data_IF_824014607837
#
_entry.id   IF_824014607837
#
_cell.length_a   1.000
_cell.length_b   1.000
_cell.length_c   1.000
_cell.angle_alpha   90.00
_cell.angle_beta   90.00
_cell.angle_gamma   90.00
#
_symmetry.space_group_name_H-M   'P 1'
#
loop_
_entity.id
_entity.type
_entity.pdbx_description
1 polymer ?
#
# COMPACT_ATOMS: atom_id res chain seq x y z
N UNK A 1 -11.57 7.92 8.04
CA UNK A 1 -10.56 8.64 8.68
C UNK A 1 -9.13 8.42 8.89
N UNK A 2 -8.13 8.80 8.72
CA UNK A 2 -6.74 8.29 8.32
C UNK A 2 -6.70 8.55 6.96
N UNK A 3 -5.58 8.85 6.62
CA UNK A 3 -4.57 8.29 4.98
C UNK A 3 -4.31 6.97 4.85
N UNK A 4 -4.10 6.82 3.83
CA UNK A 4 -3.32 5.62 3.45
C UNK A 4 -2.19 6.59 2.60
N UNK A 5 -1.02 6.52 3.03
CA UNK A 5 0.05 7.08 2.31
C UNK A 5 1.44 6.22 1.71
N UNK A 6 1.77 6.04 0.67
CA UNK A 6 2.76 5.21 0.24
C UNK A 6 3.94 5.02 1.29
N UNK A 7 4.56 3.63 1.39
CA UNK A 7 5.60 3.55 2.12
C UNK A 7 6.81 4.02 1.43
N UNK A 8 7.43 4.92 1.97
CA UNK A 8 8.42 5.42 1.44
C UNK A 8 9.99 4.60 1.72
N UNK A 9 11.27 5.13 1.45
CA UNK A 9 11.99 4.51 1.68
C UNK A 9 12.89 5.38 2.89
N UNK A 10 13.54 5.40 3.77
CA UNK A 10 13.82 6.47 4.95
C UNK A 10 15.76 6.67 4.74
N UNK A 11 15.60 7.67 3.20
CA UNK A 11 17.06 8.02 2.67
C UNK A 11 16.46 9.87 2.68
N UNK A 12 17.84 10.27 3.11
CA UNK A 12 18.59 11.85 3.24
C UNK A 12 18.93 11.92 1.62
N UNK A 13 17.68 12.82 1.40
CA UNK A 13 17.72 13.61 -0.21
C UNK A 13 16.44 13.14 -0.85
N UNK A 14 15.80 11.78 -0.43
CA UNK A 14 14.72 11.51 -0.86
C UNK A 14 13.71 12.26 -1.21
N UNK A 15 13.39 13.34 0.14
CA UNK A 15 11.94 14.49 -0.39
C UNK A 15 12.60 15.33 -1.52
N UNK A 16 13.15 15.67 -2.01
CA UNK A 16 13.99 16.39 -2.47
C UNK A 16 13.93 16.25 -4.34
N UNK A 17 13.53 14.66 -4.25
CA UNK A 17 13.91 14.24 -5.54
C UNK A 17 12.02 14.10 -6.09
N UNK A 18 11.22 13.62 -5.21
CA UNK A 18 9.64 13.73 -5.50
C UNK A 18 9.07 14.36 -6.67
N UNK A 19 8.29 13.36 -7.14
CA UNK A 19 7.62 14.16 -8.53
C UNK A 19 8.19 14.55 -9.71
N UNK A 20 10.19 14.40 -9.20
CA UNK A 20 10.64 14.45 -10.59
C UNK A 20 11.73 13.39 -11.04
N UNK A 21 11.81 12.55 -10.04
CA UNK A 21 13.33 11.45 -10.46
C UNK A 21 12.48 10.28 -9.51
N UNK A 22 11.54 10.45 -8.33
CA UNK A 22 11.45 9.91 -7.53
C UNK A 22 9.32 9.47 -7.38
N UNK A 23 9.06 8.83 -7.12
CA UNK A 23 7.57 8.18 -7.65
C UNK A 23 7.41 7.06 -7.27
N UNK A 24 5.68 7.27 -6.41
CA UNK A 24 5.12 6.47 -5.47
C UNK A 24 3.90 5.93 -5.82
N UNK A 25 3.81 6.06 -7.26
CA UNK A 25 2.03 5.86 -8.08
C UNK A 25 2.61 5.04 -9.20
N UNK A 26 2.09 4.32 -9.54
CA UNK A 26 2.26 3.46 -11.25
C UNK A 26 2.09 5.08 -12.28
N UNK A 27 1.13 5.78 -11.68
CA UNK A 27 0.87 6.85 -12.81
C UNK A 27 2.22 7.92 -12.38
N UNK A 28 3.10 8.22 -11.69
CA UNK A 28 3.99 8.62 -11.97
C UNK A 28 4.77 9.07 -13.51
N UNK A 29 4.52 10.56 -14.27
CA UNK A 29 4.99 10.58 -15.76
C UNK A 29 6.67 11.54 -15.27
N UNK A 30 7.22 10.78 -15.52
CA UNK A 30 8.94 11.88 -15.73
C UNK A 30 8.71 11.84 -17.36
N UNK A 31 9.29 12.70 -17.63
CA UNK A 31 9.61 12.88 -19.23
C UNK A 31 11.02 11.70 -19.60
N UNK A 32 9.97 11.12 -20.45
CA UNK A 32 10.08 9.88 -21.13
C UNK A 32 11.55 10.08 -21.59
N UNK A 33 11.75 10.97 -22.14
CA UNK A 33 12.99 11.15 -22.89
C UNK A 33 14.51 11.69 -22.40
N UNK A 34 14.16 11.48 -20.74
CA UNK A 34 15.06 11.89 -20.06
C UNK A 34 15.67 10.65 -19.39
N UNK A 35 14.73 9.58 -19.17
CA UNK A 35 14.99 8.52 -18.16
C UNK A 35 16.14 7.20 -19.29
N UNK A 36 17.16 7.10 -18.78
CA UNK A 36 17.24 5.43 -19.62
C UNK A 36 17.89 4.56 -18.36
N UNK A 37 17.89 4.82 -16.80
CA UNK A 37 18.09 3.95 -16.41
C UNK A 37 16.69 4.30 -15.01
N UNK A 38 16.07 2.98 -15.15
CA UNK A 38 14.99 3.27 -14.37
C UNK A 38 14.98 1.82 -13.52
N UNK A 39 14.87 2.14 -12.27
CA UNK A 39 14.63 1.60 -11.16
C UNK A 39 13.59 1.58 -10.24
N UNK A 40 12.44 0.08 -10.43
CA UNK A 40 11.15 0.11 -9.58
C UNK A 40 11.85 -0.85 -8.60
N UNK A 41 12.07 -0.15 -6.92
CA UNK A 41 11.77 -1.03 -5.85
C UNK A 41 10.20 -1.55 -5.60
N UNK A 42 10.43 -2.72 -5.41
CA UNK A 42 8.81 -3.61 -4.82
C UNK A 42 8.67 -4.88 -5.11
N UNK A 43 7.63 -5.72 -4.85
CA UNK A 43 7.32 -7.20 -5.09
C UNK A 43 6.14 -7.34 -4.97
N UNK A 44 5.32 -6.84 -5.46
CA UNK A 44 3.81 -6.85 -4.98
C UNK A 44 3.40 -6.69 -6.87
N UNK A 45 2.24 -6.56 -6.94
CA UNK A 45 1.07 -6.21 -8.59
C UNK A 45 1.26 -5.20 -9.02
N UNK A 46 1.85 -4.25 -7.67
CA UNK A 46 2.07 -2.68 -8.79
C UNK A 46 3.23 -2.97 -8.86
N UNK A 47 4.12 -3.24 -8.14
CA UNK A 47 5.81 -3.20 -8.54
C UNK A 47 6.27 -4.13 -9.67
N UNK A 48 5.46 -4.68 -9.54
CA UNK A 48 5.23 -6.07 -10.99
C UNK A 48 4.79 -5.38 -12.43
N UNK A 49 3.69 -4.89 -12.57
CA UNK A 49 2.50 -4.29 -13.53
C UNK A 49 3.15 -3.18 -13.99
N UNK A 50 3.92 -2.19 -13.26
CA UNK A 50 4.78 -0.67 -13.27
C UNK A 50 6.05 -1.52 -14.08
N UNK A 51 6.84 -2.16 -13.27
CA UNK A 51 8.21 -2.92 -14.25
C UNK A 51 8.02 -3.22 -15.37
N UNK A 52 7.04 -3.84 -15.83
CA UNK A 52 6.01 -4.46 -17.20
C UNK A 52 5.78 -3.09 -18.19
N UNK A 53 5.00 -2.63 -17.50
CA UNK A 53 4.84 -1.47 -18.24
C UNK A 53 5.83 -0.12 -19.13
N UNK A 54 6.72 -0.13 -17.91
CA UNK A 54 8.06 0.59 -18.40
C UNK A 54 8.64 0.11 -19.59
N UNK A 55 8.92 -1.13 -18.80
CA UNK A 55 9.51 -1.99 -19.98
C UNK A 55 9.25 -1.72 -21.63
N UNK A 56 7.84 -2.13 -21.75
CA UNK A 56 7.23 -1.84 -23.29
C UNK A 56 7.27 -0.59 -24.00
N UNK A 57 7.51 0.67 -22.79
CA UNK A 57 7.57 2.19 -23.12
C UNK A 57 8.76 1.98 -23.58
N UNK A 58 10.16 1.33 -22.79
CA UNK A 58 11.56 1.47 -23.28
C UNK A 58 11.62 0.87 -24.75
N UNK A 59 11.26 0.04 -25.12
CA UNK A 59 11.14 -0.23 -26.34
C UNK A 59 10.49 0.76 -27.77
N UNK A 60 10.37 1.98 -27.19
CA UNK A 60 10.03 3.60 -28.22
C UNK A 60 11.30 4.07 -27.35
N UNK A 61 12.40 4.04 -26.56
CA UNK A 61 13.68 4.72 -26.06
C UNK A 61 14.64 4.21 -26.57
N UNK A 62 15.50 4.38 -27.23
CA UNK A 62 16.62 3.64 -27.26
C UNK A 62 17.75 3.42 -25.93
N UNK A 63 18.26 2.78 -26.12
CA UNK A 63 18.87 2.24 -24.33
C UNK A 63 18.32 2.77 -22.67
N UNK A 64 16.85 2.65 -22.82
CA UNK A 64 16.21 2.84 -21.59
C UNK A 64 16.37 0.96 -21.12
N UNK A 65 17.19 1.31 -19.59
CA UNK A 65 16.76 -0.03 -18.94
C UNK A 65 15.77 -0.18 -17.88
N UNK A 66 15.15 -1.08 -17.63
CA UNK A 66 14.11 -1.16 -16.56
C UNK A 66 14.90 -2.14 -15.95
N UNK A 67 15.22 -1.89 -14.39
CA UNK A 67 15.41 -3.07 -13.13
C UNK A 67 14.52 -3.04 -12.00
N UNK A 68 13.76 -4.08 -12.23
CA UNK A 68 12.97 -4.12 -10.80
C UNK A 68 14.10 -4.89 -9.58
N UNK A 69 13.73 -3.93 -8.12
CA UNK A 69 14.88 -4.18 -7.06
C UNK A 69 14.20 -4.72 -5.80
N UNK A 70 14.09 -5.86 -5.62
CA UNK A 70 13.49 -6.46 -4.34
C UNK A 70 14.32 -7.20 -3.35
N UNK A 71 14.29 -6.87 -2.16
CA UNK A 71 15.27 -7.62 -1.02
C UNK A 71 15.12 -8.53 -0.83
N UNK A 72 13.98 -9.82 -1.39
CA UNK A 72 14.05 -10.72 -1.31
C UNK A 72 13.94 -11.66 -2.72
N UNK A 73 13.63 -12.61 -2.83
CA UNK A 73 14.15 -13.89 -4.20
C UNK A 73 12.60 -14.14 -4.32
N UNK A 74 11.31 -13.91 -3.74
CA UNK A 74 9.66 -14.29 -3.23
C UNK A 74 9.57 -13.11 -3.51
N UNK A 75 8.10 -12.91 -4.71
CA UNK A 75 7.77 -11.74 -5.10
C UNK A 75 5.71 -11.96 -4.45
N UNK A 76 5.98 -11.15 -3.52
CA UNK A 76 3.96 -11.43 -3.59
C UNK A 76 3.31 -10.47 -4.47
N UNK A 77 3.23 -10.87 -5.93
CA UNK A 77 2.63 -11.10 -7.05
C UNK A 77 1.34 -12.01 -7.76
N UNK A 78 0.75 -11.67 -8.49
CA UNK A 78 -0.11 -12.85 -9.52
C UNK A 78 0.98 -13.55 -10.00
N UNK A 79 0.29 -15.12 -10.40
CA UNK A 79 1.22 -15.88 -11.23
C UNK A 79 1.27 -15.56 -12.60
N UNK A 80 0.32 -14.43 -13.23
CA UNK A 80 0.76 -14.17 -14.51
C UNK A 80 1.59 -13.22 -14.98
N UNK A 81 1.64 -11.98 -13.93
CA UNK A 81 2.48 -11.11 -13.67
C UNK A 81 4.20 -11.35 -13.39
N UNK A 82 4.18 -12.57 -12.21
CA UNK A 82 5.68 -13.26 -12.48
C UNK A 82 6.11 -13.79 -13.87
N UNK A 83 5.13 -14.49 -14.43
CA UNK A 83 5.29 -15.17 -15.81
C UNK A 83 5.87 -14.42 -16.75
N UNK A 84 5.30 -12.89 -16.92
CA UNK A 84 4.96 -11.86 -17.92
C UNK A 84 6.87 -11.24 -17.36
N UNK A 85 7.02 -11.39 -16.22
CA UNK A 85 8.35 -10.53 -15.79
C UNK A 85 9.51 -11.67 -16.14
N UNK A 86 9.51 -12.91 -15.90
CA UNK A 86 9.97 -13.84 -16.50
C UNK A 86 10.66 -14.44 -17.83
N UNK A 87 9.45 -13.95 -18.05
CA UNK A 87 9.59 -13.46 -20.39
C UNK A 87 10.30 -12.29 -20.40
N UNK A 88 10.16 -11.48 -19.66
CA UNK A 88 11.07 -10.01 -20.16
C UNK A 88 12.55 -10.23 -19.61
N UNK A 89 12.33 -10.79 -18.28
CA UNK A 89 14.11 -10.84 -18.00
C UNK A 89 14.88 -12.12 -19.06
N UNK A 90 13.90 -12.90 -19.60
CA UNK A 90 14.58 -13.96 -20.61
C UNK A 90 15.14 -12.71 -21.70
N UNK A 91 14.22 -12.36 -22.14
CA UNK A 91 14.90 -11.10 -23.14
C UNK A 91 15.34 -10.01 -23.00
N UNK A 92 16.02 -9.89 -21.66
CA UNK A 92 16.85 -9.07 -21.33
C UNK A 92 16.23 -7.71 -21.15
N UNK A 93 14.79 -7.63 -21.29
CA UNK A 93 14.06 -6.10 -20.92
C UNK A 93 14.14 -5.62 -19.77
N UNK A 94 14.17 -6.60 -18.42
CA UNK A 94 13.91 -6.14 -17.27
C UNK A 94 15.42 -6.63 -16.67
N UNK A 95 15.95 -6.17 -15.99
CA UNK A 95 16.57 -7.10 -14.93
C UNK A 95 15.83 -7.18 -13.67
N UNK A 96 16.48 -8.03 -12.98
CA UNK A 96 15.72 -8.15 -11.54
C UNK A 96 17.07 -8.31 -10.48
N UNK A 97 17.37 -7.50 -9.35
CA UNK A 97 18.06 -7.27 -8.53
C UNK A 97 17.84 -7.44 -7.22
N UNK A 98 18.24 -8.27 -6.84
CA UNK A 98 18.18 -8.65 -5.12
C UNK A 98 18.72 -8.03 -4.46
N UNK A 99 18.28 -7.52 -3.67
CA UNK A 99 19.12 -6.22 -2.57
C UNK A 99 18.21 -5.33 -2.22
N UNK A 100 18.58 -4.53 -1.00
CA UNK A 100 18.18 -3.54 -0.58
C UNK A 100 18.88 -1.85 -0.69
N UNK A 101 17.85 -1.40 -0.76
CA UNK A 101 18.36 0.42 -1.32
C UNK A 101 18.64 1.21 0.10
N UNK A 102 19.64 1.54 0.46
CA UNK A 102 20.49 2.32 1.75
C UNK A 102 21.10 3.35 1.61
N UNK A 103 20.98 3.60 0.26
CA UNK A 103 21.56 5.24 0.00
C UNK A 103 21.14 5.72 -0.90
N UNK A 104 21.08 7.11 -1.48
CA UNK A 104 21.28 8.00 -2.68
C UNK A 104 22.27 8.68 -3.38
N UNK A 105 22.87 8.07 -4.65
CA UNK A 105 24.03 8.62 -5.08
C UNK A 105 23.43 10.12 -5.76
N UNK A 106 24.06 11.02 -5.70
CA UNK A 106 23.10 12.17 -6.07
C UNK A 106 24.55 12.95 -6.43
N UNK A 107 24.30 14.05 -7.67
CA UNK A 107 25.09 14.67 -8.62
C UNK A 107 24.44 16.11 -8.76
N UNK A 108 24.85 17.33 -8.63
CA UNK A 108 24.05 18.29 -8.45
C UNK A 108 22.61 18.28 -8.03
N UNK A 109 22.27 17.54 -7.33
CA UNK A 109 20.93 17.64 -6.49
C UNK A 109 19.68 16.57 -7.68
N UNK A 110 20.56 15.78 -8.11
CA UNK A 110 19.94 14.87 -9.53
C UNK A 110 20.54 13.44 -9.00
N UNK A 111 19.36 12.44 -8.70
CA UNK A 111 19.70 11.23 -9.04
C UNK A 111 20.72 10.68 -9.57
N UNK A 112 21.68 10.13 -9.48
CA UNK A 112 22.71 9.10 -10.29
C UNK A 112 22.79 7.55 -10.04
N UNK A 113 22.29 7.65 -9.03
CA UNK A 113 22.72 6.32 -8.37
C UNK A 113 21.94 5.49 -7.01
N UNK A 114 21.83 4.47 -6.96
CA UNK A 114 21.27 3.73 -5.49
C UNK A 114 22.65 2.78 -5.10
N UNK A 115 22.50 3.38 -3.87
CA UNK A 115 23.78 2.11 -2.93
C UNK A 115 22.80 0.73 -2.32
N UNK A 116 22.86 -0.19 -2.87
CA UNK A 116 21.89 -1.31 -2.90
C UNK A 116 23.09 -2.43 -2.07
N UNK A 117 22.56 -2.41 -0.29
CA UNK A 117 23.05 -3.68 0.33
C UNK A 117 22.71 -5.20 -0.44
N UNK A 118 23.61 -5.98 -0.51
CA UNK A 118 23.23 -7.17 -1.18
C UNK A 118 23.04 -8.35 0.07
N UNK A 119 22.67 -9.53 -0.67
CA UNK A 119 22.38 -10.62 0.57
C UNK A 119 23.45 -11.34 0.92
N UNK A 120 24.65 -10.68 0.15
CA UNK A 120 25.67 -11.65 0.66
C UNK A 120 26.72 -10.07 1.39
N UNK A 121 25.77 -9.45 2.22
CA UNK A 121 26.58 -8.06 2.85
C UNK A 121 27.46 -7.32 2.49
N UNK A 122 27.64 -7.25 0.85
CA UNK A 122 28.39 -6.13 0.24
C UNK A 122 27.66 -5.24 -0.35
N UNK A 123 28.21 -3.95 -0.66
CA UNK A 123 27.20 -2.40 -1.08
C UNK A 123 27.73 -2.46 -2.08
N UNK A 124 27.02 -2.35 -3.27
CA UNK A 124 27.36 -1.96 -4.28
C UNK A 124 26.82 -0.81 -4.90
N UNK A 125 26.90 0.32 -6.08
CA UNK A 125 26.56 1.41 -6.43
C UNK A 125 25.70 0.93 -7.52
N UNK A 126 24.17 1.27 -7.94
CA UNK A 126 23.29 0.85 -9.36
C UNK A 126 22.94 1.92 -9.72
N UNK A 127 23.14 2.48 -11.01
CA UNK A 127 23.01 3.37 -11.83
C UNK A 127 21.29 3.60 -12.04
N UNK A 128 20.91 4.53 -11.65
CA UNK A 128 19.54 4.90 -11.68
C UNK A 128 19.33 7.12 -11.47
N UNK A 129 18.32 6.90 -12.93
CA UNK A 129 18.30 8.37 -13.00
C UNK A 129 16.39 8.58 -12.50
N UNK A 130 15.98 7.30 -12.09
CA UNK A 130 14.48 7.42 -11.75
C UNK A 130 14.32 6.53 -11.20
N UNK A 131 13.39 6.72 -10.11
CA UNK A 131 12.96 5.36 -9.08
C UNK A 131 11.52 5.64 -8.73
N UNK A 132 10.84 4.30 -8.90
CA UNK A 132 9.67 4.17 -8.39
C UNK A 132 9.45 2.98 -7.16
N UNK A 133 9.02 4.01 -6.00
CA UNK A 133 8.90 3.09 -4.91
C UNK A 133 7.44 2.57 -4.74
N UNK A 134 7.23 1.27 -5.11
CA UNK A 134 5.98 0.69 -4.91
C UNK A 134 6.33 -0.56 -3.85
N UNK A 135 5.94 0.22 -2.23
CA UNK A 135 6.34 -0.77 -1.18
C UNK A 135 4.92 -1.00 -0.49
N UNK A 136 3.53 -0.39 -0.99
CA UNK A 136 2.32 -0.42 -0.85
C UNK A 136 2.41 0.91 0.32
N UNK A 137 1.03 0.39 0.85
CA UNK A 137 0.83 1.65 1.48
C UNK A 137 0.67 1.51 2.92
N UNK A 138 0.47 2.42 3.76
CA UNK A 138 0.92 2.49 5.18
C UNK A 138 0.27 3.27 5.77
N UNK A 139 -1.41 2.92 6.97
CA UNK A 139 -2.15 3.66 7.78
C UNK A 139 -1.37 4.72 8.33
N UNK A 140 -1.90 6.09 8.10
CA UNK A 140 -1.55 7.31 8.43
C UNK A 140 -3.21 7.12 9.48
N UNK A 141 -2.76 7.11 10.88
CA UNK A 141 -3.81 7.57 12.20
C UNK A 141 -4.37 9.06 12.55
N UNK A 142 -3.06 9.94 11.85
CA UNK A 142 -3.68 11.24 12.22
C UNK A 142 -3.51 11.70 14.06
N UNK A 143 -4.40 12.26 14.26
CA UNK A 143 -5.04 12.90 15.37
C UNK A 143 -5.32 11.47 16.23
N UNK A 144 -6.00 10.44 15.61
CA UNK A 144 -6.75 9.57 16.35
C UNK A 144 -5.49 8.63 17.18
N UNK A 145 -4.16 8.57 16.58
CA UNK A 145 -2.92 8.73 17.01
C UNK A 145 -2.66 8.11 18.49
N UNK A 146 -3.30 9.87 18.86
CA UNK A 146 -3.27 10.47 19.79
C UNK A 146 -4.44 10.24 21.14
N UNK A 147 -5.16 9.31 20.77
CA UNK A 147 -6.47 9.52 21.62
C UNK A 147 -6.45 8.72 23.11
N UNK A 148 -5.39 7.85 22.89
CA UNK A 148 -4.76 7.22 24.05
C UNK A 148 -5.66 5.62 24.07
N UNK A 149 -6.13 5.33 22.29
CA UNK A 149 -7.03 4.30 22.08
C UNK A 149 -6.13 2.88 22.23
N UNK A 150 -6.40 1.64 22.37
CA UNK A 150 -5.26 0.47 22.22
C UNK A 150 -5.38 0.18 21.36
N UNK A 151 -3.85 0.44 20.65
CA UNK A 151 -3.58 0.16 19.28
C UNK A 151 -2.29 -1.27 19.05
N UNK A 152 -2.34 -1.66 18.08
CA UNK A 152 -1.87 -3.01 17.41
C UNK A 152 -1.15 -2.49 16.42
N UNK A 153 0.34 -2.33 15.80
CA UNK A 153 1.00 -2.32 14.61
C UNK A 153 0.07 -1.02 13.90
N UNK A 154 -0.13 0.13 14.29
CA UNK A 154 -1.13 1.12 13.96
C UNK A 154 -2.42 1.01 13.37
N UNK A 155 -2.89 -0.10 14.36
CA UNK A 155 -4.67 -0.31 13.76
C UNK A 155 -5.44 -0.10 15.38
N UNK A 156 -6.60 -0.27 15.44
CA UNK A 156 -7.13 -0.03 16.79
C UNK A 156 -7.53 -1.38 16.53
N UNK A 157 -7.28 -1.60 18.15
CA UNK A 157 -7.37 -3.37 18.87
C UNK A 157 -8.91 -2.59 19.55
N UNK A 158 -10.10 -3.80 19.02
CA UNK A 158 -11.55 -4.15 19.46
C UNK A 158 -11.92 -4.97 20.02
N UNK A 159 -13.09 -5.28 20.57
CA UNK A 159 -13.27 -6.61 21.32
C UNK A 159 -14.04 -6.46 19.53
N UNK A 160 -14.43 -8.18 19.18
CA UNK A 160 -15.32 -8.79 18.21
C UNK A 160 -16.83 -8.74 18.23
N UNK A 161 -17.51 -8.71 19.61
CA UNK A 161 -18.35 -8.77 19.66
C UNK A 161 -19.13 -7.45 19.71
N UNK A 162 -18.74 -6.21 19.57
CA UNK A 162 -19.44 -4.54 19.22
C UNK A 162 -18.53 -4.16 18.45
N UNK A 163 -17.02 -4.46 18.03
CA UNK A 163 -16.13 -3.43 17.95
C UNK A 163 -16.12 -2.28 18.27
N UNK A 164 -15.97 -2.38 19.46
CA UNK A 164 -15.78 -1.18 20.45
C UNK A 164 -14.30 -0.89 20.64
N UNK A 165 -13.58 -0.31 20.58
CA UNK A 165 -12.13 0.26 21.37
C UNK A 165 -12.00 0.40 22.70
N UNK A 166 -11.06 0.75 22.98
CA UNK A 166 -10.74 1.12 24.57
C UNK A 166 -11.61 2.02 25.20
N UNK A 167 -12.04 2.73 24.54
CA UNK A 167 -12.51 4.04 25.14
C UNK A 167 -13.98 4.03 25.01
N UNK A 168 -14.85 3.90 25.62
CA UNK A 168 -16.07 3.64 25.88
C UNK A 168 -16.98 5.13 25.19
N UNK A 169 -17.73 4.77 24.37
CA UNK A 169 -18.58 5.74 22.96
C UNK A 169 -17.97 5.40 21.26
N UNK A 170 -16.52 4.71 21.58
CA UNK A 170 -15.85 5.16 20.02
C UNK A 170 -16.17 3.23 19.59
N UNK A 171 -16.04 3.33 18.35
CA UNK A 171 -16.14 2.04 17.65
C UNK A 171 -15.21 2.12 16.57
N UNK A 172 -14.70 0.78 16.20
CA UNK A 172 -13.58 0.86 14.94
C UNK A 172 -14.21 0.19 14.22
N UNK A 173 -14.76 0.22 12.51
CA UNK A 173 -14.79 -0.91 11.80
C UNK A 173 -13.66 -0.88 10.63
N UNK A 174 -13.44 -1.98 9.71
CA UNK A 174 -12.71 -2.22 8.32
C UNK A 174 -11.64 -1.96 8.79
N UNK A 175 -10.64 -1.44 7.79
CA UNK A 175 -9.40 -1.99 7.88
C UNK A 175 -8.24 -1.07 9.09
N UNK A 176 -9.23 0.10 9.80
CA UNK A 176 -8.13 0.71 10.74
C UNK A 176 -8.58 0.05 11.86
N UNK A 177 -9.16 -1.03 12.20
CA UNK A 177 -9.22 -2.07 13.31
C UNK A 177 -8.03 -3.38 13.38
N UNK A 178 -8.18 -4.23 14.44
CA UNK A 178 -7.20 -5.08 14.24
C UNK A 178 -7.55 -6.00 15.19
N UNK A 179 -8.00 -7.91 15.44
CA UNK A 179 -8.70 -8.29 16.39
C UNK A 179 -8.05 -9.69 15.89
N UNK A 180 -7.98 -11.13 16.64
CA UNK A 180 -7.88 -12.09 16.10
C UNK A 180 -8.66 -13.08 15.16
N UNK A 181 -8.20 -12.81 13.88
CA UNK A 181 -8.56 -13.57 12.90
C UNK A 181 -9.05 -12.30 11.89
N UNK A 182 -8.90 -11.28 12.20
CA UNK A 182 -9.13 -10.14 10.88
C UNK A 182 -8.78 -10.38 9.80
N UNK A 183 -9.68 -10.61 8.69
CA UNK A 183 -9.11 -10.10 7.35
C UNK A 183 -9.60 -8.93 6.92
N UNK A 184 -8.70 -7.53 5.81
CA UNK A 184 -8.63 -6.45 5.34
C UNK A 184 -9.71 -6.88 4.28
N UNK A 185 -10.88 -7.19 4.25
CA UNK A 185 -12.13 -7.13 3.03
C UNK A 185 -13.07 -6.48 3.33
N UNK A 186 -14.02 -6.35 2.36
CA UNK A 186 -14.49 -5.14 2.08
C UNK A 186 -16.04 -5.86 2.69
N UNK A 187 -16.33 -7.03 2.74
CA UNK A 187 -17.44 -8.00 3.00
C UNK A 187 -17.35 -7.96 4.80
N UNK A 188 -16.14 -8.07 5.19
CA UNK A 188 -15.86 -7.89 7.08
C UNK A 188 -16.09 -6.31 7.33
N UNK A 189 -16.07 -5.58 6.63
CA UNK A 189 -15.91 -4.16 6.99
C UNK A 189 -17.09 -3.90 7.31
N UNK A 190 -18.23 -4.21 6.29
CA UNK A 190 -19.75 -4.73 6.29
C UNK A 190 -20.23 -5.42 7.48
N UNK A 191 -19.95 -6.19 7.90
CA UNK A 191 -19.95 -7.10 8.86
C UNK A 191 -20.11 -6.19 9.88
N UNK A 192 -18.75 -6.14 10.61
CA UNK A 192 -18.21 -5.13 11.29
C UNK A 192 -19.08 -4.26 11.82
N UNK A 193 -18.92 -3.35 10.84
CA UNK A 193 -20.11 -1.75 10.96
C UNK A 193 -21.87 -2.32 10.89
N UNK A 194 -22.57 -3.40 10.77
CA UNK A 194 -23.49 -4.06 11.39
C UNK A 194 -23.47 -3.99 12.88
N UNK A 195 -22.91 -4.82 13.41
CA UNK A 195 -22.40 -5.23 14.63
C UNK A 195 -22.14 -4.11 15.39
N UNK A 196 -21.59 -2.94 14.81
CA UNK A 196 -21.05 -1.71 15.60
C UNK A 196 -22.59 -0.87 15.76
N UNK A 197 -22.79 -1.02 14.54
CA UNK A 197 -24.31 -0.43 14.64
C UNK A 197 -25.26 -0.82 16.04
N UNK A 198 -25.19 -1.58 15.60
CA UNK A 198 -26.12 -2.32 17.08
C UNK A 198 -25.71 -1.84 18.36
N UNK A 199 -24.21 -2.54 18.65
CA UNK A 199 -23.87 -1.92 19.84
C UNK A 199 -23.81 -0.46 20.04
N UNK A 200 -23.81 0.68 19.05
CA UNK A 200 -24.27 2.32 19.49
C UNK A 200 -25.28 2.25 19.72
N UNK A 201 -26.27 1.35 19.13
CA UNK A 201 -27.93 1.60 19.15
C UNK A 201 -27.96 1.19 21.12
N UNK A 202 -27.83 0.17 21.38
CA UNK A 202 -27.50 -0.16 22.68
C UNK A 202 -26.83 0.86 23.63
N UNK A 203 -26.02 1.31 23.56
CA UNK A 203 -24.86 2.66 24.05
C UNK A 203 -25.55 3.92 23.97
N UNK A 204 -26.48 4.42 22.67
CA UNK A 204 -27.17 5.39 22.99
C UNK A 204 -28.81 5.33 23.56
N UNK A 205 -29.03 4.12 23.90
CA UNK A 205 -30.67 3.87 24.47
C UNK A 205 -30.66 2.69 25.09
N UNK A 206 -29.44 2.91 26.44
CA UNK A 206 -29.73 1.56 27.35
C UNK A 206 -31.22 1.30 28.32
N UNK A 207 -31.11 -0.26 27.94
CA UNK A 207 -32.52 -0.76 28.40
C UNK A 207 -33.52 -0.76 27.28
N UNK A 208 -33.29 -0.27 26.11
CA UNK A 208 -34.46 -0.54 24.96
C UNK A 208 -34.17 -1.57 23.97
N UNK A 209 -35.24 -2.28 23.96
CA UNK A 209 -34.89 -3.50 22.97
C UNK A 209 -34.73 -2.73 21.77
N UNK A 210 -33.77 -3.25 20.91
CA UNK A 210 -33.27 -3.16 19.39
C UNK A 210 -33.83 -4.41 18.81
N UNK A 211 -34.89 -3.54 17.79
CA UNK A 211 -35.38 -4.45 16.93
C UNK A 211 -34.66 -4.93 15.39
N UNK A 212 -34.55 -6.44 15.72
CA UNK A 212 -33.64 -6.89 14.57
C UNK A 212 -35.20 -7.46 13.27
N UNK A 213 -34.77 -6.63 12.00
CA UNK A 213 -36.05 -7.21 11.38
C UNK A 213 -34.61 -6.81 9.86
N UNK A 214 -35.70 -8.13 9.07
CA UNK A 214 -35.00 -8.60 7.65
C UNK A 214 -35.56 -7.59 6.90
N UNK A 215 -34.87 -6.69 6.15
CA UNK A 215 -34.80 -5.45 5.36
C UNK A 215 -35.98 -5.96 4.39
N UNK A 216 -36.16 -7.12 3.63
CA UNK A 216 -37.15 -7.74 2.60
C UNK A 216 -38.47 -7.98 3.70
N UNK A 217 -38.29 -7.51 4.98
CA UNK A 217 -39.82 -7.57 5.53
C UNK A 217 -40.22 -6.45 6.13
N UNK A 218 -39.41 -5.40 6.14
CA UNK A 218 -39.50 -4.40 7.36
C UNK A 218 -40.51 -3.40 6.25
N UNK A 219 -41.54 -3.35 7.26
CA UNK A 219 -42.14 -2.42 6.67
C UNK A 219 -42.05 -0.90 6.90
N UNK A 220 -41.72 -0.70 7.97
CA UNK A 220 -40.75 0.29 7.78
C UNK A 220 -39.84 1.23 6.87
N UNK A 221 -38.55 0.09 6.75
CA UNK A 221 -38.12 0.22 5.65
C UNK A 221 -38.65 0.53 4.09
N UNK A 222 -39.19 -0.43 3.85
CA UNK A 222 -40.59 -0.31 2.61
C UNK A 222 -40.55 1.00 2.34
N UNK A 223 -41.98 1.75 3.59
CA UNK A 223 -42.62 3.13 3.34
C UNK A 223 -40.84 3.98 3.52
N UNK A 224 -39.59 3.78 3.80
CA UNK A 224 -38.82 4.82 3.62
C UNK A 224 -38.57 4.95 2.54
N UNK A 225 -38.03 3.95 1.73
CA UNK A 225 -37.72 3.54 0.32
C UNK A 225 -38.53 4.06 -0.96
N UNK A 226 -39.85 3.82 -0.66
CA UNK A 226 -41.05 4.26 -1.29
C UNK A 226 -41.14 3.06 -2.30
N UNK A 227 -41.16 1.69 -1.95
CA UNK A 227 -41.20 0.45 -2.50
C UNK A 227 -42.00 -0.88 -1.32
#
# INVERSE_FOLDING_TARGET
>A
VGAFLPRSLNLEGLSSLEGRQVFHQSDGRPDPTALHRVVVVGGDDDALATAILLSQQASKVPAQRVTLLHRRNTLDASQDLQAELHRLQADAKIDFVLGQVTGLGLMEQRLQSLEIATPEGSTRSLPCDALWILLGLSPQLGPIAQWGLAMSRKQLSVDTERFATSEPGIFAVGDINTYPGKRKLILCGFHEATLAAYAVAAHLRPGEKIPFEYTTASPRLHQRLGV
#
